data_IF_640126832473
#
_entry.id   IF_640126832473
#
_cell.length_a   1.000
_cell.length_b   1.000
_cell.length_c   1.000
_cell.angle_alpha   90.00
_cell.angle_beta   90.00
_cell.angle_gamma   90.00
#
_symmetry.space_group_name_H-M   'P 1'
#
loop_
_entity.id
_entity.type
_entity.pdbx_description
1 polymer ?
#
# COMPACT_ATOMS: atom_id res chain seq x y z
N UNK A 1 24.33 2.66 -23.91
CA UNK A 1 22.98 1.27 -23.68
C UNK A 1 22.57 1.49 -22.71
N UNK A 2 22.81 0.96 -21.64
CA UNK A 2 22.40 1.16 -19.90
C UNK A 2 21.13 1.60 -19.55
N UNK A 3 21.40 3.19 -20.27
CA UNK A 3 20.57 4.08 -19.97
C UNK A 3 18.89 3.48 -20.93
N UNK A 4 19.41 3.24 -22.33
CA UNK A 4 17.98 3.13 -23.29
C UNK A 4 17.11 1.42 -22.26
N UNK A 5 18.10 0.81 -22.11
CA UNK A 5 17.60 -0.76 -21.25
C UNK A 5 16.49 -0.41 -19.84
N UNK A 6 17.43 0.68 -18.96
CA UNK A 6 16.85 1.20 -17.72
C UNK A 6 15.25 1.75 -18.29
N UNK A 7 15.31 2.33 -19.60
CA UNK A 7 13.97 3.40 -19.59
C UNK A 7 13.43 2.24 -20.04
N UNK A 8 13.30 1.60 -20.98
CA UNK A 8 12.93 0.36 -21.40
C UNK A 8 11.70 -0.53 -19.89
N UNK A 9 12.52 -1.12 -19.11
CA UNK A 9 12.24 -1.66 -18.12
C UNK A 9 11.30 -0.99 -17.43
N UNK A 10 11.64 0.56 -17.06
CA UNK A 10 11.01 1.21 -16.55
C UNK A 10 9.38 1.65 -17.14
N UNK A 11 9.15 1.75 -18.28
CA UNK A 11 8.13 2.05 -18.88
C UNK A 11 7.23 0.69 -18.75
N UNK A 12 7.46 -0.72 -18.83
CA UNK A 12 7.04 -1.50 -18.50
C UNK A 12 6.53 -2.38 -17.17
N UNK A 13 7.20 -1.49 -16.31
CA UNK A 13 7.45 -2.03 -14.78
C UNK A 13 6.15 -2.05 -14.17
N UNK A 14 5.10 -3.33 -14.15
CA UNK A 14 3.87 -2.94 -13.39
C UNK A 14 4.20 -2.58 -11.68
N UNK A 15 3.45 -1.36 -11.71
CA UNK A 15 3.25 -0.61 -10.06
C UNK A 15 1.56 -1.20 -9.51
N UNK A 16 1.88 -1.09 -8.54
CA UNK A 16 0.20 -1.01 -7.79
C UNK A 16 -0.44 -0.16 -8.33
N UNK A 17 -1.67 0.22 -8.58
CA UNK A 17 -2.78 0.63 -9.28
C UNK A 17 -3.30 1.73 -8.35
N UNK A 18 -2.88 1.80 -7.06
CA UNK A 18 -3.37 2.87 -6.26
C UNK A 18 -1.75 4.29 -6.23
N UNK A 19 -0.59 3.41 -6.73
CA UNK A 19 0.55 4.37 -6.58
C UNK A 19 0.14 5.55 -8.23
N UNK A 20 0.17 6.67 -7.71
CA UNK A 20 0.52 7.72 -8.56
C UNK A 20 1.48 7.47 -9.66
N UNK A 21 1.03 7.17 -11.22
CA UNK A 21 2.56 7.69 -12.31
C UNK A 21 3.78 8.04 -11.54
N UNK A 22 5.20 7.10 -11.10
CA UNK A 22 6.20 8.11 -11.16
C UNK A 22 6.49 8.59 -12.28
N UNK A 23 6.96 9.72 -12.05
CA UNK A 23 8.16 10.67 -13.24
C UNK A 23 9.38 9.62 -13.32
N UNK A 24 10.11 9.71 -15.06
CA UNK A 24 11.12 8.97 -15.09
C UNK A 24 12.47 10.02 -14.21
N UNK A 25 13.12 9.06 -12.95
CA UNK A 25 13.94 8.61 -12.22
C UNK A 25 14.92 10.08 -13.17
N UNK A 26 15.09 9.79 -13.90
CA UNK A 26 16.76 10.13 -14.65
C UNK A 26 16.43 12.00 -14.96
N UNK A 27 15.15 11.93 -15.86
CA UNK A 27 15.23 13.46 -16.33
C UNK A 27 14.20 14.14 -15.03
N UNK A 28 13.78 13.71 -14.34
CA UNK A 28 12.89 14.39 -13.26
C UNK A 28 13.49 14.47 -12.01
N UNK A 29 14.83 14.04 -11.52
CA UNK A 29 15.54 13.56 -10.35
C UNK A 29 14.81 14.77 -9.40
N UNK A 30 15.11 15.96 -9.80
CA UNK A 30 14.98 17.04 -8.64
C UNK A 30 12.93 17.68 -8.33
N UNK A 31 12.00 16.82 -8.92
CA UNK A 31 10.82 16.65 -8.73
C UNK A 31 9.95 15.86 -8.04
N UNK A 32 11.29 14.68 -7.38
CA UNK A 32 10.48 14.13 -6.53
C UNK A 32 10.10 14.41 -5.33
N UNK A 33 8.85 14.31 -4.66
CA UNK A 33 8.71 14.62 -3.39
C UNK A 33 9.50 13.12 -2.76
N UNK A 34 9.04 13.09 -0.93
CA UNK A 34 9.69 12.08 -0.40
C UNK A 34 9.37 11.03 -0.33
N UNK A 35 7.68 10.88 -0.46
CA UNK A 35 7.25 9.72 -0.73
C UNK A 35 7.06 8.65 -2.43
N UNK A 36 7.70 9.90 -3.39
CA UNK A 36 8.02 9.26 -4.28
C UNK A 36 9.46 8.39 -4.46
N UNK A 37 10.09 9.37 -3.64
CA UNK A 37 11.73 9.02 -3.00
C UNK A 37 11.55 7.51 -2.69
N UNK A 38 10.92 7.13 -1.97
CA UNK A 38 10.37 6.07 -1.02
C UNK A 38 10.02 4.94 -1.74
N UNK A 39 9.11 5.18 -2.63
CA UNK A 39 8.37 4.55 -3.69
C UNK A 39 9.41 3.53 -4.56
N UNK A 40 10.13 4.74 -5.26
CA UNK A 40 11.26 4.53 -6.07
C UNK A 40 12.39 3.66 -5.56
N UNK A 41 12.97 3.56 -4.29
CA UNK A 41 13.77 3.32 -3.36
C UNK A 41 12.99 1.48 -3.56
N UNK A 42 12.26 1.82 -3.30
CA UNK A 42 11.52 0.12 -3.18
C UNK A 42 11.39 -0.71 -4.35
N UNK A 43 11.14 -0.01 -5.29
CA UNK A 43 11.02 -1.13 -6.93
C UNK A 43 12.13 -0.83 -7.86
N UNK A 44 13.26 0.05 -7.36
CA UNK A 44 14.50 0.46 -8.11
C UNK A 44 15.39 -1.65 -8.18
N UNK A 45 15.73 -2.40 -6.76
CA UNK A 45 16.00 -3.92 -6.97
C UNK A 45 15.82 -3.85 -8.29
N UNK A 46 14.18 -4.31 -8.44
CA UNK A 46 13.79 -4.99 -9.31
C UNK A 46 13.43 -4.75 -10.48
N UNK A 47 13.73 -2.92 -10.91
CA UNK A 47 14.24 -2.65 -11.81
C UNK A 47 15.72 -2.97 -12.51
N UNK A 48 16.70 -2.51 -11.99
CA UNK A 48 17.68 -2.53 -12.15
C UNK A 48 18.17 -4.22 -12.15
N UNK A 49 17.84 -5.15 -11.36
CA UNK A 49 17.98 -6.59 -11.92
C UNK A 49 18.07 -6.76 -13.68
N UNK A 50 16.89 -6.17 -13.83
CA UNK A 50 15.99 -6.33 -15.59
C UNK A 50 16.86 -5.56 -16.29
N UNK A 51 17.25 -4.55 -15.65
CA UNK A 51 17.53 -3.23 -17.05
C UNK A 51 19.13 -3.76 -17.54
N UNK A 52 20.32 -3.91 -16.21
CA UNK A 52 21.25 -3.50 -15.83
C UNK A 52 22.26 -4.81 -15.56
N UNK A 53 23.30 -4.51 -16.86
CA UNK A 53 24.32 -5.94 -16.47
C UNK A 53 26.09 -5.12 -16.60
N UNK A 54 26.58 -6.27 -15.91
CA UNK A 54 27.98 -5.50 -15.84
C UNK A 54 28.62 -4.62 -17.06
N UNK A 55 28.05 -4.94 -18.32
CA UNK A 55 28.64 -4.33 -19.60
C UNK A 55 28.53 -2.62 -19.65
N UNK A 56 27.46 -2.51 -18.78
CA UNK A 56 26.44 -1.55 -18.92
C UNK A 56 27.33 -0.17 -17.70
N UNK A 57 27.92 -0.39 -17.05
CA UNK A 57 28.73 -0.05 -16.48
C UNK A 57 30.12 0.50 -16.70
N UNK A 58 30.71 1.87 -15.82
CA UNK A 58 32.28 2.42 -16.02
C UNK A 58 33.12 0.85 -16.09
N UNK A 59 33.85 0.53 -16.81
CA UNK A 59 34.88 -0.82 -16.71
C UNK A 59 35.81 -0.42 -14.91
N UNK A 60 36.33 1.00 -14.85
CA UNK A 60 37.33 1.60 -13.53
C UNK A 60 36.22 1.30 -12.41
N UNK A 61 34.88 1.53 -12.54
CA UNK A 61 33.95 1.66 -11.38
C UNK A 61 33.87 0.09 -11.07
N UNK A 62 32.98 -1.04 -11.72
CA UNK A 62 32.79 -2.51 -11.86
C UNK A 62 34.29 -3.14 -11.04
N UNK A 63 35.37 -2.50 -11.87
CA UNK A 63 37.31 -2.86 -11.07
C UNK A 63 37.18 -2.42 -9.47
N UNK A 64 36.67 -1.63 -9.59
CA UNK A 64 36.86 -1.00 -8.09
C UNK A 64 36.26 -2.26 -7.18
N UNK A 65 34.79 -1.89 -7.67
CA UNK A 65 33.86 -2.65 -6.69
C UNK A 65 34.61 -4.20 -6.15
N UNK A 66 34.79 -4.94 -7.68
CA UNK A 66 35.15 -6.29 -8.01
C UNK A 66 35.98 -6.51 -6.53
N UNK A 67 37.06 -5.28 -6.78
CA UNK A 67 38.57 -5.37 -6.08
C UNK A 67 38.04 -5.16 -4.35
N UNK A 68 37.03 -3.92 -4.31
CA UNK A 68 36.56 -3.64 -2.54
C UNK A 68 35.66 -5.28 -1.72
N UNK A 69 35.20 -5.76 -2.76
CA UNK A 69 34.41 -6.95 -2.09
C UNK A 69 35.04 -8.13 -2.43
N UNK A 70 36.40 -8.32 -3.05
CA UNK A 70 37.00 -9.79 -3.52
C UNK A 70 36.24 -10.46 -4.14
N UNK A 71 35.51 -9.98 -5.18
CA UNK A 71 34.65 -11.13 -6.12
C UNK A 71 35.23 -11.88 -7.02
N UNK A 72 35.04 -12.78 -7.52
CA UNK A 72 36.26 -13.83 -7.99
C UNK A 72 35.72 -13.14 -9.92
N UNK A 73 34.72 -12.79 -10.14
CA UNK A 73 34.20 -11.55 -11.44
C UNK A 73 33.49 -10.78 -11.72
N UNK A 74 33.73 -9.99 -12.90
CA UNK A 74 32.56 -8.60 -12.77
C UNK A 74 31.82 -8.54 -13.17
N UNK A 75 30.66 -10.24 -13.35
CA UNK A 75 29.72 -10.41 -13.69
C UNK A 75 29.04 -10.22 -12.10
N UNK A 76 29.72 -10.45 -10.88
CA UNK A 76 29.12 -10.24 -9.98
C UNK A 76 28.89 -8.81 -9.18
N UNK A 77 29.52 -7.82 -9.68
CA UNK A 77 28.90 -6.45 -9.55
C UNK A 77 27.96 -6.08 -9.45
N UNK A 78 27.27 -6.05 -10.33
CA UNK A 78 25.45 -5.44 -9.96
C UNK A 78 24.74 -6.04 -9.31
N UNK A 79 25.02 -7.53 -8.86
CA UNK A 79 24.51 -8.33 -7.53
C UNK A 79 24.75 -7.43 -6.12
N UNK A 80 25.71 -6.58 -6.25
CA UNK A 80 26.82 -6.22 -4.86
C UNK A 80 25.80 -4.67 -5.06
N UNK A 81 25.20 -3.99 -6.03
CA UNK A 81 24.57 -2.96 -6.61
C UNK A 81 23.03 -3.05 -6.04
N UNK A 82 22.59 -4.32 -6.78
CA UNK A 82 21.02 -4.21 -6.40
C UNK A 82 21.07 -4.58 -4.83
N UNK A 83 21.55 -5.87 -4.11
CA UNK A 83 21.86 -5.78 -2.78
C UNK A 83 21.87 -4.42 -2.01
N UNK A 84 22.84 -3.17 -2.49
CA UNK A 84 22.89 -2.22 -1.99
C UNK A 84 21.35 -1.24 -1.77
N UNK A 85 20.48 -1.49 -2.85
CA UNK A 85 19.54 -0.73 -2.95
C UNK A 85 18.38 -1.39 -2.21
N UNK A 86 18.72 -3.07 -2.04
CA UNK A 86 17.59 -3.95 -1.13
C UNK A 86 17.95 -3.20 0.46
N UNK A 87 19.14 -2.89 1.11
CA UNK A 87 19.60 -2.24 2.46
C UNK A 87 19.15 -1.29 2.26
N UNK A 88 18.80 -0.38 1.06
CA UNK A 88 18.31 0.98 1.79
C UNK A 88 16.76 0.63 1.57
N UNK A 89 15.96 -0.22 0.82
CA UNK A 89 14.45 0.04 1.25
C UNK A 89 14.31 -0.34 2.46
N UNK A 90 14.87 -1.38 2.88
CA UNK A 90 15.06 -1.85 4.61
C UNK A 90 14.85 -1.12 5.43
N UNK A 91 16.10 -0.34 5.17
CA UNK A 91 16.29 0.87 6.23
C UNK A 91 15.09 1.74 6.18
N UNK A 92 14.87 2.60 4.86
CA UNK A 92 13.86 3.17 5.09
C UNK A 92 12.15 2.91 5.24
N UNK A 93 12.47 1.21 5.52
CA UNK A 93 10.94 0.73 5.69
C UNK A 93 11.02 1.14 7.82
N UNK A 94 12.24 0.58 8.20
CA UNK A 94 12.47 0.78 9.69
C UNK A 94 12.75 2.32 10.01
N UNK A 95 13.13 3.46 9.09
CA UNK A 95 13.31 4.78 9.71
C UNK A 95 11.44 5.25 9.72
N UNK A 96 10.96 4.64 8.44
CA UNK A 96 9.65 5.30 8.34
C UNK A 96 8.56 4.43 8.76
N UNK A 97 8.51 3.73 10.25
CA UNK A 97 7.47 2.88 10.80
C UNK A 97 7.06 3.72 11.75
N UNK A 98 5.67 3.40 11.83
CA UNK A 98 4.83 4.67 12.40
C UNK A 98 4.73 4.28 13.88
N UNK A 99 5.45 3.52 14.51
CA UNK A 99 5.20 3.07 15.59
C UNK A 99 6.84 1.65 16.03
N UNK A 100 7.57 1.82 17.07
CA UNK A 100 8.63 1.35 17.65
C UNK A 100 8.00 0.55 18.75
N UNK A 101 8.18 -0.72 18.53
CA UNK A 101 7.76 -1.84 19.91
C UNK A 101 9.78 -2.24 20.42
N UNK A 102 9.04 -2.63 21.82
CA UNK A 102 10.36 -3.10 22.93
C UNK A 102 9.87 -4.21 23.27
N UNK A 103 9.95 -4.87 23.09
CA UNK A 103 10.02 -6.64 24.13
C UNK A 103 10.85 -7.04 24.81
N UNK A 104 11.00 -7.94 25.26
CA UNK A 104 11.94 -8.73 25.76
C UNK A 104 13.16 -9.50 24.97
N UNK A 105 12.62 -9.84 23.95
CA UNK A 105 13.33 -10.80 22.40
C UNK A 105 13.76 -9.51 21.62
N UNK A 106 12.94 -8.54 21.12
CA UNK A 106 13.51 -7.43 20.05
C UNK A 106 13.26 -5.93 20.55
N UNK A 107 13.87 -5.12 19.59
CA UNK A 107 14.19 -3.49 20.10
C UNK A 107 14.47 -3.13 18.80
N UNK A 108 13.26 -2.64 18.05
CA UNK A 108 13.04 -1.44 16.71
C UNK A 108 14.55 -0.71 17.11
N UNK A 109 14.97 -0.09 17.99
CA UNK A 109 16.20 1.08 18.07
C UNK A 109 17.45 0.48 17.98
N UNK A 110 17.63 -1.03 18.76
CA UNK A 110 18.28 -1.74 18.58
C UNK A 110 18.28 -1.97 16.50
N UNK A 111 17.83 -2.95 16.51
CA UNK A 111 17.80 -2.89 14.86
C UNK A 111 17.19 -2.06 14.00
N UNK A 112 17.00 -0.92 14.22
CA UNK A 112 17.78 0.62 13.45
C UNK A 112 18.80 0.74 13.68
N UNK A 113 19.44 0.79 14.49
CA UNK A 113 20.92 1.07 14.32
C UNK A 113 21.55 0.09 13.76
N UNK A 114 21.37 -1.33 13.71
CA UNK A 114 22.26 -2.37 12.91
C UNK A 114 22.05 -1.90 11.73
N UNK A 115 20.66 -1.96 11.14
CA UNK A 115 20.23 -1.52 9.86
C UNK A 115 21.04 -0.30 9.17
N UNK A 116 21.02 0.91 10.13
CA UNK A 116 21.74 2.07 9.45
C UNK A 116 23.31 1.71 9.33
N UNK A 117 23.87 0.90 10.44
CA UNK A 117 25.35 1.01 10.22
C UNK A 117 25.73 0.12 8.90
N UNK A 118 24.76 -1.02 8.64
CA UNK A 118 25.38 -1.95 7.34
C UNK A 118 25.06 -1.19 6.33
N UNK A 119 23.95 -0.34 5.93
CA UNK A 119 23.48 0.56 4.70
C UNK A 119 24.52 1.46 5.08
N UNK A 120 25.22 2.32 5.84
CA UNK A 120 26.22 2.56 5.52
C UNK A 120 27.55 2.32 5.31
N UNK A 121 28.13 1.11 6.24
CA UNK A 121 29.02 0.20 5.21
C UNK A 121 28.99 0.33 3.68
N UNK A 122 27.75 -0.13 3.80
CA UNK A 122 27.34 -0.78 2.23
C UNK A 122 27.76 0.56 1.20
N UNK A 123 27.05 1.70 1.43
CA UNK A 123 26.67 2.92 0.61
C UNK A 123 28.55 3.48 0.47
N UNK A 124 29.46 3.21 1.40
CA UNK A 124 30.89 3.76 1.47
C UNK A 124 32.00 2.82 0.27
N UNK A 125 31.61 1.50 0.68
CA UNK A 125 31.73 0.37 -0.58
C UNK A 125 31.33 0.62 -1.66
N UNK A 126 30.36 0.75 -2.55
CA UNK A 126 30.01 0.38 -3.28
C UNK A 126 30.13 2.58 -3.81
N UNK A 127 29.77 3.01 -3.18
CA UNK A 127 30.03 4.65 -3.96
C UNK A 127 31.11 5.34 -3.28
N UNK A 128 32.13 4.89 -2.57
CA UNK A 128 33.63 5.20 -2.36
C UNK A 128 33.55 6.51 -1.74
N UNK A 129 34.82 7.80 -1.45
CA UNK A 129 34.88 9.08 -1.31
C UNK A 129 33.26 9.57 -1.87
N UNK A 130 32.71 9.67 -2.87
CA UNK A 130 31.52 10.27 -3.00
C UNK A 130 30.64 10.82 -2.30
N UNK A 131 30.25 9.34 -1.36
CA UNK A 131 29.83 9.63 -0.06
C UNK A 131 30.06 9.51 0.94
N UNK A 132 31.54 9.72 1.32
CA UNK A 132 32.14 9.52 2.71
C UNK A 132 32.12 11.11 3.33
N UNK A 133 32.19 11.89 1.84
CA UNK A 133 32.04 13.36 2.97
C UNK A 133 30.52 14.00 3.19
N UNK A 134 29.67 13.36 2.08
CA UNK A 134 28.14 14.12 2.79
C UNK A 134 27.51 13.86 3.77
N UNK A 135 27.20 15.20 3.96
CA UNK A 135 26.45 15.31 5.76
C UNK A 135 25.67 14.82 5.79
N UNK A 136 24.85 13.66 4.85
CA UNK A 136 23.58 12.92 5.13
C UNK A 136 24.39 11.40 5.42
N UNK A 137 25.31 11.42 4.77
CA UNK A 137 25.80 10.03 5.78
C UNK A 137 26.37 10.15 7.55
N UNK A 138 26.66 11.26 7.59
CA UNK A 138 27.17 11.46 8.99
C UNK A 138 25.59 11.78 9.39
N UNK A 139 24.43 11.85 9.51
CA UNK A 139 23.11 12.25 9.82
C UNK A 139 22.85 11.02 9.98
N UNK A 140 22.77 9.92 8.97
CA UNK A 140 22.54 8.18 9.46
C UNK A 140 23.13 7.96 10.36
N UNK A 141 24.28 7.99 11.11
CA UNK A 141 24.54 7.51 11.81
C UNK A 141 24.14 8.20 13.52
N UNK A 142 23.22 9.23 13.22
CA UNK A 142 22.65 9.77 14.54
C UNK A 142 20.90 9.41 14.49
N UNK A 143 20.41 8.91 13.48
CA UNK A 143 18.99 8.48 13.53
C UNK A 143 18.40 7.92 14.77
N UNK A 144 19.35 7.06 14.89
CA UNK A 144 18.94 5.94 16.29
C UNK A 144 18.65 6.86 17.40
N UNK A 145 19.29 7.25 17.64
CA UNK A 145 19.46 8.40 18.61
C UNK A 145 18.74 9.49 18.88
N UNK A 146 17.80 10.08 17.56
CA UNK A 146 17.13 10.67 17.53
C UNK A 146 15.66 9.94 17.49
N UNK A 147 15.60 8.87 17.13
CA UNK A 147 14.45 7.98 17.06
C UNK A 147 14.13 7.94 18.91
N UNK A 148 14.97 7.12 19.54
CA UNK A 148 15.21 7.65 20.76
C UNK A 148 14.38 8.42 21.41
N UNK A 149 15.25 9.71 21.36
CA UNK A 149 15.02 11.05 21.86
C UNK A 149 13.24 11.43 21.48
N UNK A 150 12.56 11.07 20.55
CA UNK A 150 11.48 11.43 19.88
C UNK A 150 10.62 10.38 19.36
N UNK A 151 10.26 9.27 20.07
CA UNK A 151 10.01 7.74 19.89
C UNK A 151 9.93 7.23 18.78
N UNK A 152 9.83 7.99 17.11
CA UNK A 152 10.24 7.56 16.20
C UNK A 152 10.61 8.54 15.32
N UNK A 153 10.94 8.11 14.29
CA UNK A 153 11.83 8.90 12.97
C UNK A 153 10.57 9.70 12.17
N UNK A 154 9.38 9.00 12.61
CA UNK A 154 8.52 10.72 11.85
C UNK A 154 7.56 11.33 12.43
N UNK A 155 8.19 11.27 13.56
CA UNK A 155 7.68 12.51 14.26
C UNK A 155 8.94 13.58 13.86
N UNK A 156 9.66 13.48 13.82
CA UNK A 156 10.68 14.71 13.63
C UNK A 156 10.95 14.60 12.11
N UNK A 157 10.44 14.05 10.99
CA UNK A 157 10.42 14.21 9.90
C UNK A 157 9.24 15.60 8.99
N UNK A 158 10.84 16.29 8.80
CA UNK A 158 10.34 18.08 8.09
C UNK A 158 9.39 17.68 6.68
N UNK A 159 9.64 16.18 6.01
CA UNK A 159 8.49 16.41 4.67
C UNK A 159 7.37 16.98 4.87
N UNK A 160 6.49 16.25 5.96
CA UNK A 160 4.99 16.71 6.35
C UNK A 160 4.86 17.97 6.42
N UNK A 161 5.98 18.95 6.95
CA UNK A 161 6.09 20.41 7.49
C UNK A 161 5.94 20.87 6.17
N UNK A 162 7.10 20.49 5.34
CA UNK A 162 7.42 20.98 4.06
C UNK A 162 6.46 21.11 3.29
N UNK A 163 5.72 19.74 3.02
CA UNK A 163 4.13 19.62 2.53
C UNK A 163 3.16 20.47 2.53
N UNK A 164 2.67 20.74 4.11
CA UNK A 164 2.40 21.83 4.70
C UNK A 164 2.15 23.32 4.26
N UNK A 165 3.57 23.44 4.33
CA UNK A 165 4.47 25.12 4.07
C UNK A 165 4.28 25.03 2.35
N UNK A 166 3.82 23.82 1.38
CA UNK A 166 3.68 24.34 0.29
C UNK A 166 1.93 24.39 0.02
N UNK A 167 1.11 23.92 0.74
CA UNK A 167 -0.20 23.86 0.44
C UNK A 167 -0.11 25.68 1.28
N UNK A 168 -0.04 25.80 2.28
CA UNK A 168 -0.31 27.64 3.01
C UNK A 168 0.33 28.75 1.65
N UNK A 169 1.44 28.48 0.79
CA UNK A 169 2.27 28.83 0.24
C UNK A 169 1.02 29.34 -0.89
N UNK A 170 0.41 27.93 -1.49
CA UNK A 170 -0.92 28.37 -2.33
C UNK A 170 -1.86 28.98 -2.05
N UNK A 171 -2.54 29.07 -0.71
CA UNK A 171 -2.97 29.76 0.25
C UNK A 171 -2.98 31.22 0.48
N UNK A 172 -1.65 31.44 0.30
CA UNK A 172 -1.33 32.63 0.89
C UNK A 172 -1.91 34.43 0.05
N UNK A 173 -1.75 33.98 -1.46
CA UNK A 173 -2.60 34.77 -2.38
C UNK A 173 -4.06 35.05 -2.07
N UNK A 174 -4.78 34.52 -1.72
CA UNK A 174 -6.37 34.20 -1.35
C UNK A 174 -6.51 34.81 -0.01
N UNK A 175 -5.40 34.97 0.98
CA UNK A 175 -5.92 35.89 2.21
C UNK A 175 -6.02 37.40 1.93
N UNK A 176 -6.39 38.00 3.23
CA UNK A 176 -6.36 39.37 3.18
C UNK A 176 -4.87 39.93 3.30
N UNK A 177 -3.68 39.30 3.19
CA UNK A 177 -2.57 39.58 3.72
C UNK A 177 -1.80 40.64 4.95
N UNK A 178 -2.83 40.91 5.80
CA UNK A 178 -2.62 41.85 6.64
C UNK A 178 -2.10 40.42 7.84
N UNK A 179 -2.87 39.57 8.49
CA UNK A 179 -2.64 38.60 9.43
C UNK A 179 -3.04 37.20 8.94
N UNK A 180 -1.32 36.63 8.18
CA UNK A 180 -1.80 35.84 6.76
C UNK A 180 -1.47 34.40 8.18
N UNK A 181 -0.94 34.57 9.72
CA UNK A 181 -0.92 33.53 10.24
C UNK A 181 -2.31 33.10 10.94
N UNK A 182 -3.28 34.27 11.02
CA UNK A 182 -4.46 34.20 11.65
C UNK A 182 -5.09 33.62 10.86
N UNK A 183 -5.22 34.29 9.75
CA UNK A 183 -5.67 33.74 8.46
C UNK A 183 -5.79 31.78 8.50
N UNK A 184 -4.49 31.48 7.78
CA UNK A 184 -4.43 29.92 8.09
C UNK A 184 -4.65 29.06 9.17
N UNK A 185 -4.26 29.80 10.47
CA UNK A 185 -4.54 29.15 11.55
C UNK A 185 -6.15 29.05 11.66
N UNK A 186 -7.23 30.30 11.10
CA UNK A 186 -8.64 29.86 11.05
C UNK A 186 -9.18 28.90 10.33
N UNK A 187 -8.56 29.04 8.72
CA UNK A 187 -8.82 27.80 7.46
C UNK A 187 -8.70 26.51 8.13
N UNK A 188 -7.01 26.01 8.88
CA UNK A 188 -6.65 24.89 9.41
C UNK A 188 -7.57 24.48 10.13
N UNK A 189 -8.18 24.81 11.22
CA UNK A 189 -9.21 25.12 12.37
C UNK A 189 -10.50 24.73 11.64
N UNK A 190 -10.88 25.16 11.05
CA UNK A 190 -12.28 24.87 10.28
C UNK A 190 -12.59 23.95 9.29
N UNK A 191 -10.89 23.08 8.37
CA UNK A 191 -10.90 22.22 7.98
C UNK A 191 -10.60 20.85 8.89
N UNK A 192 -10.14 21.34 10.27
CA UNK A 192 -9.95 19.68 11.06
C UNK A 192 -11.27 19.21 11.93
N UNK A 193 -11.99 21.16 12.11
CA UNK A 193 -13.40 20.56 12.39
C UNK A 193 -14.18 20.27 11.32
N UNK A 194 -14.39 20.45 10.47
CA UNK A 194 -14.99 19.83 9.32
C UNK A 194 -14.90 18.29 9.31
N UNK A 195 -13.33 18.10 9.32
CA UNK A 195 -12.87 16.13 9.30
C UNK A 195 -13.53 16.26 10.61
N UNK A 196 -13.36 16.70 11.58
CA UNK A 196 -13.60 15.48 12.99
C UNK A 196 -15.55 15.55 12.94
N UNK A 197 -16.24 16.72 12.10
CA UNK A 197 -17.38 16.23 11.71
C UNK A 197 -18.04 15.45 10.86
N UNK A 198 -16.99 15.53 9.75
CA UNK A 198 -17.14 14.09 8.89
C UNK A 198 -16.86 12.82 8.94
N UNK A 199 -15.92 12.64 9.83
CA UNK A 199 -15.61 11.75 10.76
C UNK A 199 -16.44 10.93 11.81
N UNK A 200 -17.82 11.53 11.99
CA UNK A 200 -18.33 11.47 13.18
C UNK A 200 -18.38 11.79 14.47
N UNK A 201 -17.49 13.07 14.36
CA UNK A 201 -17.36 13.49 15.89
C UNK A 201 -18.29 13.66 16.39
N UNK A 202 -18.98 13.73 17.75
CA UNK A 202 -19.44 14.31 18.43
C UNK A 202 -19.86 15.89 18.67
N UNK A 203 -20.26 17.10 18.52
CA UNK A 203 -20.23 18.23 18.31
C UNK A 203 -21.88 18.39 19.45
N UNK A 204 -21.09 19.26 21.04
CA UNK A 204 -22.16 19.24 21.39
C UNK A 204 -22.78 20.38 21.52
N UNK A 205 -22.40 20.92 19.91
CA UNK A 205 -23.16 22.00 19.46
C UNK A 205 -23.86 22.04 18.47
N UNK A 206 -24.71 20.57 18.20
CA UNK A 206 -25.46 20.35 17.30
C UNK A 206 -25.12 21.02 15.55
N UNK A 207 -24.01 21.41 15.33
CA UNK A 207 -23.55 21.73 13.55
C UNK A 207 -23.98 21.21 13.10
N UNK A 208 -24.18 19.54 13.06
CA UNK A 208 -24.10 18.59 11.64
C UNK A 208 -25.92 18.31 11.96
N UNK A 209 -26.68 19.01 12.52
CA UNK A 209 -28.55 19.16 12.25
C UNK A 209 -28.25 20.63 11.58
N UNK A 210 -27.33 21.61 11.31
CA UNK A 210 -27.41 22.63 10.77
C UNK A 210 -28.30 22.61 9.21
N UNK A 211 -29.47 22.58 9.33
CA UNK A 211 -29.81 22.65 8.04
C UNK A 211 -29.33 23.31 6.52
N UNK A 212 -28.83 24.37 6.90
CA UNK A 212 -28.04 25.14 5.67
C UNK A 212 -26.43 24.47 5.61
N UNK A 213 -25.66 24.04 6.43
CA UNK A 213 -24.67 23.34 6.63
C UNK A 213 -24.86 21.66 5.88
N UNK A 214 -25.94 20.87 6.35
CA UNK A 214 -26.65 19.77 6.00
C UNK A 214 -26.49 19.56 4.75
N UNK A 215 -27.35 20.74 3.82
CA UNK A 215 -27.59 20.85 3.00
C UNK A 215 -26.48 21.39 1.64
N UNK A 216 -25.38 22.06 2.22
CA UNK A 216 -24.27 22.07 1.80
C UNK A 216 -23.09 20.72 1.65
N UNK A 217 -23.36 20.37 2.62
CA UNK A 217 -22.25 18.97 2.85
C UNK A 217 -23.06 18.41 1.46
N UNK A 218 -24.28 17.85 2.00
CA UNK A 218 -24.95 16.61 0.90
C UNK A 218 -24.72 17.04 -0.36
N UNK A 219 -24.82 18.91 -0.59
CA UNK A 219 -24.73 19.25 -2.18
C UNK A 219 -23.15 19.22 -2.66
N UNK A 220 -22.16 19.38 -2.19
CA UNK A 220 -20.37 19.22 -2.26
C UNK A 220 -19.99 18.10 -2.95
N UNK A 221 -20.66 16.67 -1.85
CA UNK A 221 -20.33 15.64 -2.68
C UNK A 221 -20.84 15.90 -4.29
N UNK A 222 -19.35 15.66 -5.40
CA UNK A 222 -19.95 15.51 -6.84
C UNK A 222 -20.40 13.59 -5.90
N UNK A 223 -21.50 13.84 -6.75
CA UNK A 223 -22.18 12.57 -7.01
C UNK A 223 -21.07 12.38 -8.49
N UNK A 224 -19.89 11.44 -8.27
CA UNK A 224 -19.62 10.94 -9.56
C UNK A 224 -20.57 10.54 -10.22
N UNK A 225 -20.72 11.24 -11.49
CA UNK A 225 -22.33 10.90 -12.18
C UNK A 225 -21.20 10.05 -13.22
N UNK A 226 -21.17 8.95 -12.87
CA UNK A 226 -20.94 7.37 -14.21
C UNK A 226 -20.67 6.38 -12.97
N UNK A 227 -20.67 5.80 -11.70
CA UNK A 227 -20.93 4.96 -11.34
C UNK A 227 -22.33 4.83 -10.33
N UNK A 228 -22.90 3.97 -11.11
CA UNK A 228 -24.41 3.81 -10.02
C UNK A 228 -24.21 3.93 -8.68
N UNK A 229 -23.89 4.74 -7.84
CA UNK A 229 -24.37 3.87 -6.41
C UNK A 229 -25.42 3.03 -6.39
N UNK A 230 -25.15 1.99 -5.83
CA UNK A 230 -26.14 1.38 -5.60
C UNK A 230 -25.56 1.21 -3.73
N UNK A 231 -26.70 2.27 -3.01
CA UNK A 231 -27.24 1.88 -1.66
C UNK A 231 -27.93 0.45 -1.48
N UNK A 232 -27.19 -0.49 -1.96
CA UNK A 232 -27.61 -1.54 -0.74
C UNK A 232 -27.60 -1.69 0.15
N UNK A 233 -28.68 -1.75 1.14
CA UNK A 233 -28.02 -2.42 2.64
C UNK A 233 -27.80 -3.92 2.89
N UNK A 234 -26.28 -3.55 2.75
CA UNK A 234 -25.15 -4.38 2.90
C UNK A 234 -24.78 -4.49 4.19
N UNK A 235 -25.25 -6.12 4.09
CA UNK A 235 -24.60 -6.76 5.80
C UNK A 235 -23.66 -7.05 5.90
N UNK A 236 -23.40 -6.65 7.40
CA UNK A 236 -22.12 -7.31 7.27
C UNK A 236 -21.95 -8.17 8.83
N UNK A 237 -21.55 -9.28 9.24
CA UNK A 237 -21.48 -10.23 10.11
C UNK A 237 -21.12 -9.49 11.46
N UNK A 238 -19.70 -8.56 11.42
CA UNK A 238 -18.94 -8.34 11.93
C UNK A 238 -19.22 -7.49 12.70
N UNK A 239 -19.53 -6.70 13.62
CA UNK A 239 -20.22 -5.06 14.53
C UNK A 239 -19.07 -4.46 13.97
N UNK A 240 -17.31 -4.79 14.12
CA UNK A 240 -16.55 -3.68 13.71
C UNK A 240 -16.74 -2.50 12.16
N UNK A 241 -17.17 -3.91 11.58
CA UNK A 241 -17.58 -2.91 10.10
C UNK A 241 -18.73 -2.63 9.72
N UNK A 242 -18.86 -1.68 9.12
CA UNK A 242 -19.72 -0.12 8.79
C UNK A 242 -19.68 0.11 7.26
N UNK A 243 -20.48 0.99 7.16
CA UNK A 243 -20.79 1.84 5.98
C UNK A 243 -20.26 1.12 4.54
N UNK A 244 -20.61 -0.23 4.60
CA UNK A 244 -20.29 -0.83 3.42
C UNK A 244 -20.73 -0.17 2.14
N UNK A 245 -20.11 0.16 1.05
CA UNK A 245 -20.56 0.37 -0.24
C UNK A 245 -19.64 -0.01 -0.75
N UNK A 246 -20.28 -0.83 -2.26
CA UNK A 246 -19.65 -1.28 -3.91
C UNK A 246 -20.38 -0.37 -5.16
N UNK A 247 -18.95 -0.59 -5.64
CA UNK A 247 -19.21 0.81 -6.73
C UNK A 247 -18.31 -0.29 -7.90
N UNK A 248 -19.25 0.37 -9.30
CA UNK A 248 -18.51 -0.15 -10.87
C UNK A 248 -19.09 -1.56 -10.94
N UNK A 249 -20.63 -1.54 -11.01
CA UNK A 249 -21.22 -2.69 -11.09
C UNK A 249 -20.70 -3.43 -12.96
N UNK A 250 -20.29 -4.59 -12.70
CA UNK A 250 -19.57 -5.22 -13.88
C UNK A 250 -21.09 -5.54 -14.88
N UNK A 251 -20.62 -5.64 -16.41
CA UNK A 251 -21.35 -5.68 -17.25
C UNK A 251 -20.99 -7.32 -17.62
N UNK A 252 -22.27 -7.48 -18.42
CA UNK A 252 -22.45 -9.17 -18.48
C UNK A 252 -20.82 -9.88 -19.41
N UNK A 253 -20.56 -8.81 -20.07
CA UNK A 253 -19.13 -8.99 -21.05
C UNK A 253 -17.92 -9.05 -20.60
N UNK A 254 -17.74 -8.04 -19.59
CA UNK A 254 -16.55 -7.98 -18.44
C UNK A 254 -16.76 -9.22 -17.40
N UNK A 255 -17.81 -9.50 -17.36
CA UNK A 255 -17.99 -11.57 -16.91
C UNK A 255 -17.26 -12.11 -17.49
N UNK A 256 -17.66 -12.17 -18.43
CA UNK A 256 -17.34 -13.26 -19.45
C UNK A 256 -16.11 -13.44 -20.29
N UNK A 257 -15.35 -12.09 -20.17
CA UNK A 257 -14.30 -11.91 -21.01
C UNK A 257 -12.85 -12.46 -19.42
N UNK A 258 -13.48 -12.36 -18.65
CA UNK A 258 -12.42 -12.92 -16.93
C UNK A 258 -12.76 -13.80 -17.09
N UNK A 259 -14.03 -14.85 -17.20
CA UNK A 259 -13.84 -16.39 -17.36
C UNK A 259 -14.92 -16.80 -16.04
N UNK A 260 -15.47 -15.69 -15.89
CA UNK A 260 -16.71 -15.81 -14.68
C UNK A 260 -17.84 -16.06 -15.36
N UNK A 261 -19.01 -16.52 -14.09
CA UNK A 261 -20.53 -16.70 -14.60
C UNK A 261 -21.47 -15.66 -13.54
N UNK A 262 -22.48 -15.45 -14.66
CA UNK A 262 -23.90 -14.22 -13.49
C UNK A 262 -24.44 -14.99 -12.91
N UNK A 263 -24.40 -16.33 -12.61
CA UNK A 263 -25.11 -17.24 -12.14
C UNK A 263 -24.27 -18.68 -11.79
N UNK A 264 -24.35 -19.15 -10.17
CA UNK A 264 -23.60 -20.33 -9.13
C UNK A 264 -24.07 -21.61 -9.99
N UNK A 265 -23.58 -21.98 -11.86
CA UNK A 265 -23.51 -22.72 -11.71
C UNK A 265 -22.08 -23.30 -11.72
N UNK A 266 -21.15 -23.08 -11.47
CA UNK A 266 -20.01 -23.39 -11.29
C UNK A 266 -19.93 -24.21 -10.09
N UNK A 267 -19.49 -25.56 -10.14
CA UNK A 267 -19.40 -26.61 -8.88
C UNK A 267 -18.55 -26.04 -7.29
N UNK A 268 -17.18 -25.13 -7.86
CA UNK A 268 -16.08 -24.56 -6.76
C UNK A 268 -17.29 -23.46 -6.33
N UNK A 269 -17.43 -22.49 -6.89
CA UNK A 269 -17.78 -21.40 -6.41
C UNK A 269 -19.27 -21.71 -5.60
N UNK A 270 -19.89 -22.53 -6.05
CA UNK A 270 -21.41 -22.82 -5.02
C UNK A 270 -20.71 -23.50 -4.07
N UNK A 271 -19.47 -24.27 -3.78
CA UNK A 271 -19.43 -24.87 -2.51
C UNK A 271 -18.37 -24.19 -1.59
N UNK A 272 -18.12 -23.14 -2.02
CA UNK A 272 -17.07 -21.96 -1.47
C UNK A 272 -18.43 -21.10 -1.15
N UNK A 273 -19.06 -20.91 -1.69
CA UNK A 273 -20.34 -19.72 -0.94
C UNK A 273 -21.70 -21.06 -0.09
N UNK A 274 -21.76 -21.92 -0.20
CA UNK A 274 -22.21 -23.38 1.03
C UNK A 274 -21.36 -22.99 2.39
N UNK A 275 -20.19 -23.71 2.07
CA UNK A 275 -18.97 -23.62 3.16
C UNK A 275 -19.49 -22.11 4.06
N UNK A 276 -18.92 -20.97 3.18
CA UNK A 276 -19.24 -20.01 4.27
C UNK A 276 -20.63 -19.45 4.75
N UNK A 277 -21.47 -19.68 4.44
CA UNK A 277 -23.10 -19.51 4.83
C UNK A 277 -23.15 -20.35 5.96
N UNK A 278 -22.37 -22.05 5.79
CA UNK A 278 -22.54 -22.78 6.61
C UNK A 278 -21.62 -22.56 7.65
N UNK A 279 -20.28 -22.16 7.81
CA UNK A 279 -19.35 -22.13 8.86
C UNK A 279 -19.25 -20.79 9.12
N UNK A 280 -19.64 -19.54 8.75
CA UNK A 280 -19.74 -18.21 9.09
C UNK A 280 -21.36 -17.44 9.79
N UNK A 281 -22.09 -17.83 8.69
CA UNK A 281 -23.50 -17.51 8.79
C UNK A 281 -24.23 -18.43 9.55
N UNK A 282 -23.82 -19.56 9.69
CA UNK A 282 -24.72 -20.31 10.49
C UNK A 282 -26.03 -20.88 10.04
N UNK A 283 -26.08 -20.30 8.64
CA UNK A 283 -27.10 -20.90 7.65
C UNK A 283 -26.91 -22.27 7.19
N UNK A 284 -27.39 -23.59 7.54
CA UNK A 284 -27.31 -24.58 6.76
C UNK A 284 -28.55 -24.44 5.53
N UNK A 285 -29.20 -23.52 5.54
CA UNK A 285 -30.20 -23.69 4.00
C UNK A 285 -29.63 -23.72 2.68
N UNK A 286 -30.39 -24.80 1.75
CA UNK A 286 -30.19 -24.24 0.57
C UNK A 286 -29.84 -23.11 -0.30
N UNK A 287 -28.87 -22.57 -1.09
CA UNK A 287 -28.64 -21.34 -1.50
C UNK A 287 -29.71 -21.31 -2.50
N UNK A 288 -31.25 -20.27 -2.50
CA UNK A 288 -31.86 -20.75 -3.14
C UNK A 288 -31.42 -19.29 -4.18
N UNK A 289 -30.86 -18.27 -4.14
CA UNK A 289 -30.26 -16.92 -4.98
C UNK A 289 -29.24 -17.84 -5.94
N UNK A 290 -29.37 -17.96 -7.08
CA UNK A 290 -27.85 -18.34 -7.81
C UNK A 290 -27.77 -17.27 -8.69
N UNK A 291 -28.14 -15.72 -8.42
CA UNK A 291 -27.45 -14.36 -9.45
C UNK A 291 -26.46 -13.85 -8.21
N UNK A 292 -25.82 -13.50 -9.09
CA UNK A 292 -24.29 -13.05 -8.59
C UNK A 292 -23.93 -11.81 -9.16
N UNK A 293 -23.69 -10.15 -8.57
CA UNK A 293 -23.09 -9.48 -9.13
C UNK A 293 -21.83 -9.35 -8.60
N UNK A 294 -20.97 -8.80 -9.56
CA UNK A 294 -19.66 -8.34 -9.42
C UNK A 294 -19.48 -7.18 -9.34
N UNK A 295 -18.75 -6.08 -8.73
CA UNK A 295 -17.98 -4.84 -8.91
C UNK A 295 -16.57 -4.77 -8.93
N UNK A 296 -16.03 -3.52 -8.94
CA UNK A 296 -14.83 -2.79 -9.26
C UNK A 296 -13.94 -2.86 -7.96
N UNK A 297 -14.99 -2.02 -6.72
CA UNK A 297 -14.42 -2.10 -5.48
C UNK A 297 -15.69 -2.05 -5.02
N UNK A 298 -14.81 -1.71 -3.58
CA UNK A 298 -15.27 -2.09 -2.12
C UNK A 298 -15.13 -1.35 -1.44
N UNK A 299 -15.87 -0.31 -0.36
CA UNK A 299 -15.33 0.69 0.95
C UNK A 299 -16.28 -0.08 1.38
N UNK A 300 -15.20 0.16 2.96
CA UNK A 300 -16.15 -0.05 4.54
C UNK A 300 -15.05 0.50 5.41
N UNK A 301 -15.80 0.47 6.53
CA UNK A 301 -15.38 1.24 7.77
C UNK A 301 -15.02 0.28 8.67
N UNK A 302 -13.41 0.10 9.40
CA UNK A 302 -13.44 -0.68 10.33
C UNK A 302 -13.08 0.18 11.52
N UNK A 303 -13.90 -0.19 12.86
CA UNK A 303 -13.63 0.13 14.29
C UNK A 303 -12.20 -0.51 14.91
N UNK A 304 -11.49 0.07 15.31
CA UNK A 304 -10.24 -0.95 16.10
C UNK A 304 -9.99 -0.07 17.23
N UNK A 305 -10.18 -0.46 18.29
CA UNK A 305 -9.58 0.01 19.63
C UNK A 305 -10.49 1.84 19.80
N UNK A 306 -11.37 1.84 19.21
CA UNK A 306 -12.16 3.10 19.51
C UNK A 306 -11.66 4.07 17.94
N UNK A 307 -10.66 4.10 16.62
CA UNK A 307 -10.93 4.70 15.90
C UNK A 307 -11.37 3.87 14.76
N UNK A 308 -12.09 4.86 13.54
CA UNK A 308 -12.61 4.59 12.28
C UNK A 308 -11.61 4.24 11.49
N UNK A 309 -11.16 3.39 10.65
CA UNK A 309 -10.34 3.54 9.38
C UNK A 309 -11.38 2.82 8.40
N UNK A 310 -10.96 4.25 7.01
CA UNK A 310 -12.13 3.79 6.59
C UNK A 310 -10.90 3.20 5.31
N UNK A 311 -11.48 2.59 4.86
CA UNK A 311 -10.46 0.70 3.62
C UNK A 311 -11.48 0.61 2.38
N UNK A 312 -10.64 0.35 1.33
CA UNK A 312 -10.65 0.73 0.05
C UNK A 312 -10.52 -0.67 -0.44
N UNK A 313 -10.62 -1.47 -1.08
CA UNK A 313 -10.04 -2.50 -1.86
C UNK A 313 -10.55 -2.43 -3.12
N UNK A 314 -9.94 -3.01 -4.48
CA UNK A 314 -10.02 -2.91 -6.05
C UNK A 314 -9.83 -4.07 -6.25
N UNK A 315 -10.53 -4.50 -7.35
CA UNK A 315 -10.02 -5.62 -7.89
C UNK A 315 -8.75 -5.72 -8.64
N UNK A 316 -7.82 -6.77 -8.95
CA UNK A 316 -6.54 -6.65 -9.03
C UNK A 316 -5.17 -6.12 -8.05
N UNK A 317 -6.02 -5.80 -6.90
CA UNK A 317 -5.02 -5.50 -5.58
C UNK A 317 -4.39 -6.63 -4.68
N UNK A 318 -3.25 -6.21 -4.44
CA UNK A 318 -2.87 -7.89 -3.39
C UNK A 318 -3.34 -7.49 -2.13
N UNK A 319 -3.58 -8.30 -1.10
CA UNK A 319 -3.85 -7.91 0.03
C UNK A 319 -3.06 -9.23 0.44
N UNK A 320 -3.07 -8.70 1.81
CA UNK A 320 -2.43 -9.67 3.47
C UNK A 320 -3.34 -10.06 4.07
N UNK A 321 -3.64 -11.46 4.30
CA UNK A 321 -4.63 -12.17 5.00
C UNK A 321 -4.22 -12.94 5.45
N UNK A 322 -4.21 -12.88 7.25
CA UNK A 322 -3.89 -13.15 8.54
C UNK A 322 -4.47 -14.13 8.71
N UNK A 323 -3.55 -15.62 8.44
CA UNK A 323 -3.99 -16.88 8.87
C UNK A 323 -3.83 -17.36 10.16
N UNK A 324 -5.46 -17.96 10.80
CA UNK A 324 -5.96 -17.69 12.30
C UNK A 324 -5.07 -18.96 12.84
N UNK A 325 -4.35 -19.64 12.48
CA UNK A 325 -3.57 -20.58 13.12
C UNK A 325 -2.04 -21.13 13.03
N UNK A 326 -1.23 -19.62 12.04
CA UNK A 326 0.03 -19.16 12.26
C UNK A 326 0.33 -17.87 11.92
N UNK A 327 0.21 -17.66 13.65
CA UNK A 327 0.36 -15.82 13.65
C UNK A 327 1.48 -15.12 12.99
N UNK A 328 2.57 -16.03 12.66
CA UNK A 328 3.95 -15.86 11.72
C UNK A 328 4.34 -15.72 10.65
N UNK A 329 3.39 -16.15 10.10
CA UNK A 329 3.04 -16.97 8.47
C UNK A 329 2.13 -15.43 7.76
N UNK A 330 2.36 -14.24 7.24
CA UNK A 330 1.73 -13.70 5.93
C UNK A 330 1.79 -14.42 5.22
N UNK A 331 0.25 -14.61 4.36
CA UNK A 331 -0.35 -14.84 3.38
C UNK A 331 -0.61 -13.63 2.32
N UNK A 332 -0.31 -14.20 1.43
CA UNK A 332 -1.05 -13.10 0.01
C UNK A 332 -1.84 -13.46 -0.97
N UNK A 333 -2.77 -12.65 -0.92
CA UNK A 333 -4.11 -12.93 -1.90
C UNK A 333 -3.86 -11.59 -3.10
N UNK A 334 -4.59 -12.33 -4.42
CA UNK A 334 -5.02 -11.00 -5.35
C UNK A 334 -6.07 -11.10 -5.55
N UNK A 335 -6.99 -9.85 -5.08
CA UNK A 335 -8.43 -10.03 -5.25
C UNK A 335 -9.08 -10.11 -6.98
N UNK A 336 -9.36 -11.00 -7.36
CA UNK A 336 -9.96 -11.50 -8.57
C UNK A 336 -10.73 -11.00 -8.84
N UNK A 337 -12.35 -10.67 -7.68
CA UNK A 337 -13.09 -9.95 -7.88
C UNK A 337 -14.55 -9.84 -6.75
N UNK A 338 -15.02 -8.56 -6.68
CA UNK A 338 -15.85 -8.22 -5.81
C UNK A 338 -17.25 -9.00 -5.75
N UNK A 339 -17.60 -9.49 -5.22
CA UNK A 339 -18.77 -10.65 -5.14
C UNK A 339 -19.93 -9.77 -3.97
N UNK A 340 -21.47 -9.23 -4.47
CA UNK A 340 -22.64 -9.63 -3.95
C UNK A 340 -23.43 -10.09 -4.19
N UNK A 341 -23.92 -11.06 -3.07
CA UNK A 341 -24.99 -12.23 -2.92
C UNK A 341 -25.49 -11.95 -1.89
N UNK A 342 -27.24 -12.67 -2.43
CA UNK A 342 -28.25 -12.17 -1.29
C UNK A 342 -28.59 -13.75 -0.44
N UNK A 343 -28.69 -13.64 0.31
CA UNK A 343 -29.15 -14.53 1.19
C UNK A 343 -30.35 -14.69 1.41
N UNK A 344 -30.71 -16.15 1.78
CA UNK A 344 -32.04 -16.62 1.74
C UNK A 344 -33.69 -15.59 2.47
N UNK A 345 -32.28 -15.30 3.84
CA UNK A 345 -33.06 -14.11 4.63
C UNK A 345 -33.56 -12.57 3.91
N UNK A 346 -32.68 -12.36 3.06
CA UNK A 346 -32.89 -11.31 1.62
C UNK A 346 -31.61 -10.35 2.25
N UNK A 347 -30.99 -10.74 2.64
CA UNK A 347 -29.40 -9.65 3.31
C UNK A 347 -28.61 -10.08 1.67
N UNK A 348 -27.66 -8.90 1.62
CA UNK A 348 -27.09 -8.53 0.74
C UNK A 348 -25.41 -8.93 1.42
N UNK A 349 -24.85 -9.46 1.15
CA UNK A 349 -23.82 -10.05 1.68
C UNK A 349 -22.47 -9.68 0.82
N UNK A 350 -21.56 -9.02 0.64
CA UNK A 350 -20.51 -8.96 0.45
C UNK A 350 -19.26 -10.36 0.43
N UNK A 351 -18.49 -10.59 -0.24
CA UNK A 351 -17.61 -11.50 -0.71
C UNK A 351 -16.22 -10.86 -1.61
N UNK A 352 -15.02 -11.63 -1.52
CA UNK A 352 -14.05 -11.21 -2.34
C UNK A 352 -13.55 -12.64 -2.89
N UNK A 353 -13.72 -12.43 -4.07
CA UNK A 353 -12.72 -13.68 -5.10
C UNK A 353 -11.61 -13.46 -5.28
N UNK A 354 -10.93 -14.35 -4.46
CA UNK A 354 -9.26 -14.18 -4.38
C UNK A 354 -8.30 -15.25 -5.15
N UNK A 355 -6.81 -15.10 -5.46
CA UNK A 355 -6.50 -16.09 -6.06
C UNK A 355 -5.60 -16.04 -5.15
N UNK A 356 -4.62 -17.07 -4.57
CA UNK A 356 -3.52 -16.74 -3.82
C UNK A 356 -2.03 -17.15 -4.19
N UNK A 357 -1.33 -16.51 -3.18
CA UNK A 357 0.19 -16.47 -3.71
C UNK A 357 0.37 -17.56 -2.58
N UNK A 358 0.94 -18.65 -3.44
CA UNK A 358 2.31 -19.91 -2.62
C UNK A 358 3.07 -19.36 -2.60
N UNK A 359 3.90 -19.37 -1.58
CA UNK A 359 5.13 -18.81 -0.95
C UNK A 359 6.20 -20.44 -1.62
N UNK A 360 6.89 -19.91 -2.71
CA UNK A 360 7.73 -21.18 -3.22
C UNK A 360 8.90 -22.03 -2.21
N UNK A 361 9.16 -21.90 -1.57
CA UNK A 361 10.04 -22.09 -0.68
C UNK A 361 11.62 -21.32 -0.71
N UNK A 362 11.66 -20.95 -2.15
CA UNK A 362 12.64 -20.34 -2.76
C UNK A 362 12.55 -19.03 -2.58
N UNK A 363 13.70 -18.41 -2.45
CA UNK A 363 14.61 -16.62 -2.39
C UNK A 363 15.29 -16.29 -3.42
N UNK A 364 14.88 -15.00 -3.30
CA UNK A 364 15.84 -14.78 -4.65
C UNK A 364 17.20 -14.56 -4.58
N UNK A 365 18.00 -15.09 -5.33
CA UNK A 365 19.57 -15.07 -4.54
C UNK A 365 20.21 -13.88 -4.86
N UNK A 366 19.25 -12.50 -5.11
CA UNK A 366 20.12 -11.12 -5.28
C UNK A 366 19.76 -9.86 -4.44
N UNK A 367 18.08 -10.34 -4.62
CA UNK A 367 17.47 -9.44 -3.36
C UNK A 367 17.00 -9.67 -1.99
N UNK A 368 17.12 -11.13 -1.69
CA UNK A 368 16.74 -12.15 -0.06
C UNK A 368 15.49 -11.93 -0.16
N UNK A 369 14.95 -12.13 -1.18
CA UNK A 369 13.55 -12.06 -0.94
C UNK A 369 12.58 -13.32 -1.24
N UNK A 370 11.39 -13.72 -0.19
CA UNK A 370 10.98 -14.86 -0.41
C UNK A 370 9.77 -14.98 -2.05
N UNK A 371 10.08 -15.89 -2.66
CA UNK A 371 9.46 -16.15 -4.31
C UNK A 371 8.12 -16.34 -4.27
N UNK A 372 7.07 -15.71 -4.56
CA UNK A 372 5.56 -16.12 -4.66
C UNK A 372 5.40 -16.46 -6.01
N UNK A 373 4.15 -17.52 -5.96
CA UNK A 373 4.04 -17.84 -7.28
C UNK A 373 2.03 -17.58 -7.10
N UNK A 374 1.73 -17.49 -8.04
CA UNK A 374 -0.17 -17.16 -8.06
C UNK A 374 -0.75 -18.43 -8.66
N UNK A 375 -1.72 -18.86 -7.63
CA UNK A 375 -2.36 -19.95 -7.52
C UNK A 375 -2.91 -20.58 -9.18
N UNK A 376 -2.79 -21.50 -9.49
CA UNK A 376 -3.29 -21.66 -10.96
C UNK A 376 -4.84 -22.44 -10.69
N UNK A 377 -5.51 -21.74 -11.02
CA UNK A 377 -6.93 -22.22 -11.18
C UNK A 377 -7.62 -23.76 -11.28
N UNK A 378 -6.98 -24.76 -11.23
CA UNK A 378 -6.96 -25.84 -10.36
C UNK A 378 -6.95 -26.35 -9.46
N UNK A 379 -6.22 -25.68 -8.91
CA UNK A 379 -5.93 -26.27 -7.53
C UNK A 379 -7.02 -25.48 -6.03
N UNK A 380 -7.26 -26.72 -5.96
CA UNK A 380 -8.75 -26.70 -5.06
C UNK A 380 -8.96 -26.68 -3.39
N UNK A 381 -7.38 -26.19 -3.25
CA UNK A 381 -6.72 -26.53 -1.99
C UNK A 381 -7.46 -25.83 -0.69
N UNK A 382 -7.85 -24.43 -1.39
CA UNK A 382 -8.00 -23.02 -0.74
C UNK A 382 -8.71 -22.49 -1.28
N UNK A 383 -9.77 -22.18 -0.07
CA UNK A 383 -10.91 -21.76 -0.61
C UNK A 383 -10.92 -20.14 -1.12
N UNK A 384 -11.31 -20.11 -2.60
CA UNK A 384 -10.75 -18.89 -3.39
C UNK A 384 -12.05 -17.67 -2.60
N UNK A 385 -12.96 -17.65 -1.84
CA UNK A 385 -13.99 -16.94 -1.60
C UNK A 385 -13.61 -16.39 0.10
N UNK A 386 -13.64 -15.46 -0.14
CA UNK A 386 -13.80 -14.63 1.76
C UNK A 386 -14.61 -13.81 1.82
N UNK A 387 -14.74 -13.40 3.03
CA UNK A 387 -15.66 -12.13 3.37
C UNK A 387 -15.28 -10.94 3.47
#
# INVERSE_FOLDING_TARGET
>A
MGYVEFIKVWKTFEVPSIWNRLQNPITHRDSYWMNDSLRLTMIMPFILIRAINYKHYKDDFITRIKNDFCLSNKMQVPGIIINCWVKMAKACKAIFKSSYIIDESYNDYIALSEILEEISNMLLKVFGLSFSKLPNMHVLRHLPEIAVNFGTMVNVSVAFKEAMHGLYKKHVPHTNKKNISMDLSKRDNTLQTLRYLLDGGLDESNIGQDPHLCGLLNDWYIKTSNSKEENTGIFSIHPDFGNIRVYGLWKLSKIHKLGLSSTISENNLLFDLTKIYEDIYQNYGIIIQRHINYYDFIYFTVLHENYYSNITLRVGEVIDVEEEDNSNEQSYALIRAIILHQDDYGRINPFLLVDWFYRSGNVDSITGLPIYYLQESNDSLWSHLHL
#
